data_IF_291102572716
#
_entry.id   IF_291102572716
#
_cell.length_a   1.000
_cell.length_b   1.000
_cell.length_c   1.000
_cell.angle_alpha   90.00
_cell.angle_beta   90.00
_cell.angle_gamma   90.00
#
_symmetry.space_group_name_H-M   'P 1'
#
loop_
_entity.id
_entity.type
_entity.pdbx_description
1 polymer ?
#
# COMPACT_ATOMS: atom_id res chain seq x y z
N UNK A 1 12.18 -16.54 -50.79
CA UNK A 1 12.32 -14.84 -51.55
C UNK A 1 11.62 -14.53 -50.44
N UNK A 2 10.09 -14.99 -50.25
CA UNK A 2 9.58 -14.16 -49.56
C UNK A 2 9.63 -14.32 -47.92
N UNK A 3 10.04 -15.41 -47.72
CA UNK A 3 10.94 -15.81 -46.02
C UNK A 3 11.59 -15.04 -45.86
N UNK A 4 12.53 -14.51 -46.64
CA UNK A 4 13.54 -13.43 -46.51
C UNK A 4 13.20 -12.12 -46.03
N UNK A 5 12.44 -12.10 -47.07
CA UNK A 5 11.86 -10.43 -47.09
C UNK A 5 11.16 -10.36 -45.80
N UNK A 6 10.58 -10.85 -45.39
CA UNK A 6 9.49 -11.01 -44.27
C UNK A 6 10.60 -10.66 -42.57
N UNK A 7 11.57 -11.63 -43.18
CA UNK A 7 12.48 -11.56 -41.75
C UNK A 7 13.09 -10.73 -41.74
N UNK A 8 13.75 -9.89 -42.78
CA UNK A 8 14.79 -8.69 -43.28
C UNK A 8 13.56 -7.28 -42.37
N UNK A 9 12.75 -7.52 -43.35
CA UNK A 9 11.24 -6.63 -42.47
C UNK A 9 10.88 -6.31 -40.99
N UNK A 10 10.80 -7.27 -40.64
CA UNK A 10 10.31 -7.63 -39.08
C UNK A 10 11.85 -7.38 -38.36
N UNK A 11 13.53 -7.62 -38.96
CA UNK A 11 14.10 -7.18 -37.95
C UNK A 11 14.62 -5.44 -38.32
N UNK A 12 14.30 -4.60 -39.25
CA UNK A 12 14.16 -3.69 -39.53
C UNK A 12 13.65 -2.69 -38.49
N UNK A 13 12.50 -3.41 -38.48
CA UNK A 13 11.56 -2.70 -37.93
C UNK A 13 11.83 -2.67 -36.13
N UNK A 14 11.89 -3.96 -35.93
CA UNK A 14 12.20 -4.28 -34.70
C UNK A 14 13.71 -3.23 -34.10
N UNK A 15 14.68 -3.26 -35.33
CA UNK A 15 16.07 -2.32 -34.89
C UNK A 15 15.63 -0.79 -34.88
N UNK A 16 14.79 -0.12 -35.76
CA UNK A 16 14.23 1.33 -35.98
C UNK A 16 13.76 1.43 -34.59
N UNK A 17 12.76 0.73 -33.82
CA UNK A 17 11.27 0.93 -32.90
C UNK A 17 12.78 1.07 -31.55
N UNK A 18 13.58 0.27 -31.63
CA UNK A 18 14.82 0.01 -30.53
C UNK A 18 15.47 1.16 -30.51
N UNK A 19 15.77 1.83 -31.63
CA UNK A 19 16.76 2.87 -31.56
C UNK A 19 15.52 4.23 -31.27
N UNK A 20 14.41 4.26 -31.82
CA UNK A 20 13.45 5.27 -31.68
C UNK A 20 13.42 5.17 -29.68
N UNK A 21 12.80 3.91 -29.25
CA UNK A 21 12.81 4.07 -27.71
C UNK A 21 13.86 4.40 -27.00
N UNK A 22 15.39 3.94 -27.72
CA UNK A 22 16.36 4.40 -27.19
C UNK A 22 16.65 6.10 -26.90
N UNK A 23 16.27 6.57 -28.09
CA UNK A 23 16.73 7.67 -28.09
C UNK A 23 15.53 9.44 -27.53
N UNK A 24 14.15 8.24 -27.29
CA UNK A 24 13.01 8.71 -26.57
C UNK A 24 13.64 8.84 -25.13
N UNK A 25 13.84 7.72 -24.63
CA UNK A 25 14.42 7.21 -22.95
C UNK A 25 15.37 8.48 -22.62
N UNK A 26 16.66 8.72 -23.49
CA UNK A 26 17.57 9.50 -23.47
C UNK A 26 16.83 10.66 -23.47
N UNK A 27 16.00 11.13 -24.61
CA UNK A 27 15.39 12.57 -24.31
C UNK A 27 14.99 12.87 -23.03
N UNK A 28 14.07 12.25 -23.06
CA UNK A 28 12.89 12.95 -21.92
C UNK A 28 13.00 11.84 -20.51
N UNK A 29 14.14 11.89 -20.64
CA UNK A 29 14.62 11.37 -19.29
C UNK A 29 14.59 12.55 -18.05
N UNK A 30 12.87 12.39 -17.13
CA UNK A 30 12.86 13.11 -16.26
C UNK A 30 13.62 13.15 -15.10
N UNK A 31 15.11 14.16 -15.10
CA UNK A 31 15.22 14.57 -13.48
C UNK A 31 14.20 13.71 -12.31
N UNK A 32 14.18 13.28 -11.79
CA UNK A 32 13.60 12.81 -10.44
C UNK A 32 14.43 13.21 -9.08
N UNK A 33 13.40 13.55 -8.54
CA UNK A 33 14.07 14.26 -6.85
C UNK A 33 14.15 12.85 -6.15
N UNK A 34 15.49 12.92 -5.80
CA UNK A 34 15.76 11.46 -5.27
C UNK A 34 14.93 11.57 -3.76
N UNK A 35 14.87 12.89 -3.05
CA UNK A 35 13.83 12.70 -2.06
C UNK A 35 12.57 12.05 -2.05
N UNK A 36 12.01 11.78 -3.48
CA UNK A 36 10.68 11.47 -3.13
C UNK A 36 11.37 9.34 -2.89
N UNK A 37 11.80 9.37 -3.73
CA UNK A 37 12.51 7.56 -3.93
C UNK A 37 13.08 7.37 -2.38
N UNK A 38 13.74 8.20 -1.76
CA UNK A 38 14.16 8.22 -0.72
C UNK A 38 13.21 7.97 0.63
N UNK A 39 12.18 9.27 0.53
CA UNK A 39 10.88 9.26 1.35
C UNK A 39 10.45 7.74 1.00
N UNK A 40 9.73 7.44 0.08
CA UNK A 40 9.15 5.89 -0.60
C UNK A 40 9.74 4.92 0.40
N UNK A 41 11.12 5.14 -0.18
CA UNK A 41 12.00 3.64 0.59
C UNK A 41 11.92 3.37 2.24
N UNK A 42 11.44 5.06 2.96
CA UNK A 42 11.32 4.90 4.21
C UNK A 42 10.16 4.87 4.80
N UNK A 43 9.16 4.35 4.04
CA UNK A 43 7.70 3.97 3.91
C UNK A 43 7.38 2.46 4.42
N UNK A 44 6.32 2.35 5.09
CA UNK A 44 5.80 0.37 5.30
C UNK A 44 5.40 -0.20 3.80
N UNK A 45 5.35 0.50 2.40
CA UNK A 45 5.12 -0.03 1.56
C UNK A 45 3.46 -0.51 1.62
N UNK A 46 2.94 -0.32 2.71
CA UNK A 46 1.24 -0.89 2.97
C UNK A 46 0.39 -0.29 1.97
N UNK A 47 0.66 1.09 1.31
CA UNK A 47 -0.75 1.32 0.50
C UNK A 47 -2.07 1.61 0.78
N UNK A 48 -1.87 1.85 2.12
CA UNK A 48 -3.29 1.47 2.82
C UNK A 48 -4.35 3.34 3.04
N UNK A 49 -4.03 4.57 2.61
CA UNK A 49 -4.43 5.14 2.39
C UNK A 49 -5.03 5.99 3.54
N UNK A 50 -4.65 5.55 4.68
CA UNK A 50 -4.51 6.33 6.35
C UNK A 50 -4.15 7.74 6.14
N UNK A 51 -3.18 8.17 5.34
CA UNK A 51 -2.75 9.32 5.77
C UNK A 51 -3.59 10.18 4.36
N UNK A 52 -4.48 9.54 3.77
CA UNK A 52 -5.34 10.57 2.86
C UNK A 52 -4.74 10.77 1.57
N UNK A 53 -3.72 9.77 0.72
CA UNK A 53 -2.77 9.49 -0.20
C UNK A 53 -3.34 8.22 -1.15
N UNK A 54 -3.57 8.00 -2.26
CA UNK A 54 -3.64 6.69 -2.61
C UNK A 54 -2.64 5.65 -2.67
N UNK A 55 -1.63 6.28 -2.22
CA UNK A 55 -0.24 5.32 -1.67
C UNK A 55 0.10 5.63 -1.06
N UNK A 56 2.03 4.91 -1.10
CA UNK A 56 3.41 5.13 -0.32
C UNK A 56 4.19 6.50 -1.36
N UNK A 57 4.42 5.88 -2.77
CA UNK A 57 4.81 6.66 -3.97
C UNK A 57 3.57 7.79 -4.11
N UNK A 58 2.54 8.85 -3.40
CA UNK A 58 1.64 9.84 -3.89
C UNK A 58 1.98 10.31 -2.27
N UNK A 59 1.91 9.99 -1.01
CA UNK A 59 2.82 10.39 -0.12
C UNK A 59 3.50 11.19 -0.02
N UNK A 60 4.91 10.24 -0.86
CA UNK A 60 6.21 10.27 -0.47
C UNK A 60 6.62 11.80 -1.41
N UNK A 61 5.87 11.81 -2.68
CA UNK A 61 5.72 13.13 -3.58
C UNK A 61 5.33 14.00 -2.47
N UNK A 62 4.24 14.12 -1.98
CA UNK A 62 3.44 15.23 -1.22
C UNK A 62 4.41 15.48 -0.68
N UNK A 63 4.81 15.05 0.49
CA UNK A 63 5.85 15.15 1.35
C UNK A 63 7.11 16.00 0.72
N UNK A 64 7.51 15.01 -0.08
CA UNK A 64 8.94 16.24 -0.98
C UNK A 64 8.22 17.35 -1.37
N UNK A 65 7.14 17.28 -1.41
CA UNK A 65 6.61 19.29 -2.31
C UNK A 65 5.78 19.82 -0.98
N UNK A 66 6.34 19.44 -0.01
CA UNK A 66 5.82 19.93 1.06
C UNK A 66 3.96 20.33 1.56
N UNK A 67 3.67 19.39 0.87
CA UNK A 67 1.98 19.49 0.81
C UNK A 67 1.21 18.48 1.87
N UNK A 68 2.12 17.83 2.33
CA UNK A 68 2.13 16.37 3.58
C UNK A 68 2.71 16.42 4.90
N UNK A 69 2.36 16.62 5.79
CA UNK A 69 2.90 16.23 6.92
C UNK A 69 4.13 15.19 7.40
N UNK A 70 5.52 15.50 7.47
CA UNK A 70 5.91 14.31 7.99
C UNK A 70 5.58 13.09 8.87
N UNK A 71 4.61 13.89 9.96
CA UNK A 71 3.70 13.14 10.50
C UNK A 71 2.84 12.35 10.12
N UNK A 72 1.90 12.32 8.72
CA UNK A 72 1.10 11.49 8.05
C UNK A 72 0.95 10.06 8.32
N UNK A 73 2.08 9.71 7.63
CA UNK A 73 2.11 7.88 7.89
C UNK A 73 1.93 7.83 9.19
N UNK A 74 0.97 7.34 9.83
CA UNK A 74 0.14 6.68 10.76
C UNK A 74 0.77 5.60 11.14
N UNK A 75 0.81 4.93 10.12
CA UNK A 75 1.37 3.77 10.74
C UNK A 75 2.97 3.43 10.58
N UNK A 76 3.38 4.26 10.20
CA UNK A 76 4.98 4.28 10.22
C UNK A 76 5.97 5.40 11.23
N UNK A 77 4.69 5.60 12.02
CA UNK A 77 5.36 6.71 13.45
C UNK A 77 5.91 5.35 13.95
N UNK A 78 5.52 4.56 14.63
CA UNK A 78 6.52 3.52 15.59
C UNK A 78 7.66 3.22 15.28
N UNK A 79 7.87 3.15 14.19
CA UNK A 79 9.12 2.89 13.03
C UNK A 79 9.80 3.65 12.49
N UNK A 80 9.53 5.26 13.55
CA UNK A 80 10.88 6.45 13.10
C UNK A 80 10.55 7.13 12.03
N UNK A 81 9.60 6.83 10.80
CA UNK A 81 9.15 7.43 9.49
C UNK A 81 9.45 8.79 10.30
N UNK A 82 8.47 9.16 10.61
CA UNK A 82 8.83 11.02 10.97
C UNK A 82 10.38 11.30 10.87
N UNK A 83 11.14 10.73 11.29
CA UNK A 83 12.53 11.07 11.81
C UNK A 83 13.05 11.11 10.65
N UNK A 84 13.25 9.72 10.05
CA UNK A 84 13.88 9.94 8.52
C UNK A 84 13.61 10.44 7.47
N UNK A 85 12.23 10.74 7.54
CA UNK A 85 11.26 11.99 6.39
C UNK A 85 12.20 13.28 6.91
N UNK A 86 12.32 13.53 7.73
CA UNK A 86 12.61 15.24 8.68
C UNK A 86 14.41 15.11 8.27
N UNK A 87 15.14 14.07 8.03
CA UNK A 87 16.08 13.63 7.96
C UNK A 87 16.98 14.04 6.46
N UNK A 88 16.06 13.31 5.44
CA UNK A 88 15.75 13.45 4.59
C UNK A 88 15.73 14.64 3.37
N UNK A 89 14.65 15.40 4.62
CA UNK A 89 13.88 16.73 4.11
C UNK A 89 15.22 18.29 4.75
N UNK A 90 16.01 17.98 5.86
CA UNK A 90 16.90 18.75 6.56
C UNK A 90 17.97 18.63 5.68
N UNK A 91 18.72 17.35 4.97
CA UNK A 91 20.05 16.80 3.85
C UNK A 91 19.80 17.65 2.37
N UNK A 92 21.05 18.78 2.60
CA UNK A 92 21.15 19.50 1.49
C UNK A 92 20.74 18.21 0.08
N UNK A 93 20.28 18.92 -1.20
CA UNK A 93 19.81 18.32 -2.21
C UNK A 93 20.94 17.81 -3.00
N UNK A 94 21.91 18.79 -3.11
CA UNK A 94 23.08 18.65 -3.92
C UNK A 94 23.93 17.36 -3.55
N UNK A 95 24.16 17.32 -2.03
CA UNK A 95 24.55 16.06 -1.28
C UNK A 95 24.04 14.72 -1.96
N UNK A 96 22.24 15.27 -1.96
CA UNK A 96 21.13 13.73 -2.03
C UNK A 96 21.42 13.18 -2.94
N UNK A 97 21.56 13.93 -3.84
CA UNK A 97 22.14 14.11 -5.57
C UNK A 97 23.39 12.91 -5.66
N UNK A 98 24.24 13.25 -5.32
CA UNK A 98 25.60 12.58 -5.46
C UNK A 98 25.80 11.32 -4.92
N UNK A 99 25.08 11.47 -3.36
CA UNK A 99 24.97 10.01 -2.92
C UNK A 99 23.95 8.66 -3.36
N UNK A 100 22.41 9.41 -4.33
CA UNK A 100 21.74 8.91 -5.05
C UNK A 100 22.43 7.95 -6.37
N UNK A 101 23.49 9.17 -6.90
CA UNK A 101 23.90 9.06 -8.20
C UNK A 101 25.36 7.56 -7.62
N UNK A 102 25.91 7.94 -6.69
CA UNK A 102 26.83 6.95 -6.28
C UNK A 102 26.39 5.57 -6.24
N UNK A 103 24.79 5.25 -5.40
CA UNK A 103 24.40 4.20 -5.16
C UNK A 103 23.43 3.88 -6.03
N UNK A 104 23.43 4.09 -7.78
CA UNK A 104 22.52 3.66 -8.53
C UNK A 104 21.37 3.97 -8.94
N UNK A 105 21.17 5.16 -8.03
CA UNK A 105 19.35 5.33 -7.94
C UNK A 105 19.10 4.46 -7.49
N UNK A 106 19.57 3.56 -6.28
CA UNK A 106 19.17 2.46 -5.35
C UNK A 106 18.39 3.32 -3.96
N UNK A 107 17.52 3.57 -4.10
CA UNK A 107 16.83 4.48 -2.38
C UNK A 107 16.93 3.81 -1.10
N UNK A 108 17.17 2.48 -1.15
CA UNK A 108 17.35 1.81 0.26
C UNK A 108 18.91 1.63 0.54
N UNK A 109 19.56 1.64 -0.69
CA UNK A 109 20.95 1.97 -0.14
C UNK A 109 21.69 2.62 0.19
N UNK A 110 20.95 3.93 -0.72
CA UNK A 110 21.15 5.14 -0.55
C UNK A 110 20.71 5.85 1.07
N UNK A 111 19.50 5.62 1.22
CA UNK A 111 19.26 5.77 2.69
C UNK A 111 20.01 4.96 4.24
N UNK A 112 20.03 4.20 3.76
CA UNK A 112 21.17 3.48 4.32
C UNK A 112 22.09 4.03 5.36
N UNK A 113 23.10 4.42 4.20
CA UNK A 113 23.85 5.41 4.12
C UNK A 113 24.26 6.69 4.69
N UNK A 114 22.64 7.63 3.98
CA UNK A 114 22.72 8.76 4.47
C UNK A 114 21.79 8.48 6.52
N UNK A 115 22.00 7.36 6.31
CA UNK A 115 21.68 7.15 8.06
C UNK A 115 22.58 6.66 8.82
N UNK A 116 23.57 5.65 8.31
CA UNK A 116 24.79 5.90 8.96
C UNK A 116 25.44 6.98 9.22
N UNK A 117 25.84 8.13 8.32
CA UNK A 117 26.42 9.05 8.10
C UNK A 117 25.87 10.17 9.24
N UNK A 118 24.60 9.98 9.74
CA UNK A 118 23.82 10.76 10.17
C UNK A 118 23.84 10.94 12.32
N UNK A 119 24.74 9.71 12.12
CA UNK A 119 24.99 9.74 13.72
C UNK A 119 23.72 9.48 14.81
N UNK A 120 22.33 9.80 13.90
CA UNK A 120 21.18 9.10 15.06
C UNK A 120 21.15 8.06 14.56
N UNK A 121 20.71 6.86 15.74
CA UNK A 121 20.08 6.32 15.53
C UNK A 121 18.57 5.61 15.48
N UNK A 122 18.64 5.99 14.17
CA UNK A 122 17.46 5.59 13.23
C UNK A 122 17.20 4.28 12.99
N UNK A 123 16.00 3.52 13.47
CA UNK A 123 15.55 2.21 13.29
C UNK A 123 15.43 1.75 11.81
N UNK A 124 15.16 0.55 11.71
CA UNK A 124 15.41 -0.05 10.21
C UNK A 124 14.00 0.58 9.49
N UNK A 125 13.72 0.63 8.00
CA UNK A 125 12.88 0.30 7.59
C UNK A 125 12.12 -0.47 7.76
N UNK A 126 10.37 -0.14 8.63
CA UNK A 126 9.75 -1.16 8.57
C UNK A 126 9.14 -2.04 7.75
N UNK A 127 9.51 -3.75 8.12
CA UNK A 127 9.76 -4.94 6.98
C UNK A 127 8.67 -4.33 6.07
N UNK A 128 8.63 -5.05 5.21
CA UNK A 128 7.34 -4.91 4.09
C UNK A 128 6.43 -6.21 3.98
N UNK A 129 5.13 -5.46 4.07
CA UNK A 129 3.48 -6.50 4.80
C UNK A 129 3.88 -7.42 3.80
N UNK A 130 3.77 -8.30 4.13
CA UNK A 130 3.29 -9.81 3.45
C UNK A 130 1.68 -9.41 3.18
N UNK A 131 1.19 -9.98 1.90
CA UNK A 131 0.08 -10.12 1.14
C UNK A 131 -0.01 -11.66 1.41
N UNK A 132 -1.61 -11.83 1.45
CA UNK A 132 -1.89 -13.32 1.83
C UNK A 132 -1.46 -13.84 0.01
N UNK A 133 -1.58 -15.34 0.11
CA UNK A 133 -1.49 -16.23 -0.68
C UNK A 133 -2.65 -16.46 -1.36
N UNK A 134 -2.89 -16.96 -2.95
CA UNK A 134 -4.32 -17.44 -3.74
C UNK A 134 -4.46 -18.22 -2.51
N UNK A 135 -4.38 -19.48 -2.00
CA UNK A 135 -4.24 -20.55 -1.28
C UNK A 135 -5.31 -20.30 -0.03
N UNK A 136 -4.64 -18.95 0.67
CA UNK A 136 -4.79 -18.10 2.13
C UNK A 136 -6.47 -17.35 1.25
N UNK A 137 -6.47 -16.69 0.23
CA UNK A 137 -7.46 -16.00 0.43
C UNK A 137 -8.81 -17.26 0.01
N UNK A 138 -8.75 -18.18 -0.61
CA UNK A 138 -9.47 -19.00 -1.19
C UNK A 138 -10.04 -19.79 -0.15
N UNK A 139 -8.92 -20.14 1.12
CA UNK A 139 -9.72 -20.61 2.36
C UNK A 139 -10.27 -19.63 3.31
N UNK A 140 -10.11 -18.70 2.70
CA UNK A 140 -11.12 -17.34 4.12
C UNK A 140 -12.61 -17.23 3.19
N UNK A 141 -12.15 -17.58 1.92
CA UNK A 141 -13.66 -17.15 1.50
C UNK A 141 -14.16 -17.98 1.63
N UNK A 142 -13.86 -19.57 1.79
CA UNK A 142 -15.15 -20.87 2.39
C UNK A 142 -15.56 -20.29 4.08
N UNK A 143 -14.69 -20.28 4.80
CA UNK A 143 -14.89 -19.24 6.40
C UNK A 143 -16.12 -18.38 6.17
N UNK A 144 -15.61 -17.50 5.09
CA UNK A 144 -16.78 -16.53 5.02
C UNK A 144 -18.07 -16.57 4.85
N UNK A 145 -18.30 -18.09 3.83
CA UNK A 145 -19.51 -18.53 3.74
C UNK A 145 -19.99 -19.28 4.76
N UNK A 146 -19.31 -19.60 5.24
CA UNK A 146 -19.65 -20.44 6.73
C UNK A 146 -20.28 -19.40 8.26
N UNK A 147 -19.63 -18.18 7.99
CA UNK A 147 -19.72 -17.42 9.08
C UNK A 147 -20.44 -16.10 8.53
N UNK A 148 -21.72 -15.63 8.82
CA UNK A 148 -22.46 -14.63 7.78
C UNK A 148 -21.74 -13.32 8.73
N UNK A 149 -21.95 -13.21 10.03
CA UNK A 149 -20.78 -12.24 10.83
C UNK A 149 -19.58 -11.74 10.09
N UNK A 150 -19.11 -12.87 9.78
CA UNK A 150 -17.77 -12.52 9.55
C UNK A 150 -17.45 -11.91 8.14
N UNK A 151 -18.57 -12.30 7.04
CA UNK A 151 -18.90 -11.94 5.93
C UNK A 151 -19.34 -10.45 5.98
N UNK A 152 -20.25 -10.03 7.01
CA UNK A 152 -20.82 -8.67 6.51
C UNK A 152 -19.41 -8.01 7.10
N UNK A 153 -18.60 -8.47 8.36
CA UNK A 153 -17.49 -7.19 9.14
C UNK A 153 -16.80 -7.03 7.60
N UNK A 154 -16.58 -8.14 6.82
CA UNK A 154 -15.84 -8.18 5.63
C UNK A 154 -15.95 -7.05 4.75
N UNK A 155 -17.31 -6.87 4.34
CA UNK A 155 -17.92 -6.17 3.60
C UNK A 155 -17.89 -4.78 3.89
N UNK A 156 -17.75 -4.55 5.52
CA UNK A 156 -17.54 -2.94 5.28
C UNK A 156 -16.29 -2.90 6.03
N UNK A 157 -15.34 -3.30 5.85
CA UNK A 157 -13.89 -3.28 5.69
C UNK A 157 -13.07 -2.13 4.22
N UNK A 158 -11.98 -1.60 4.54
CA UNK A 158 -11.72 -0.91 3.44
C UNK A 158 -10.95 -1.85 2.55
N UNK A 159 -10.82 -3.18 2.34
CA UNK A 159 -10.67 -4.22 1.58
C UNK A 159 -9.38 -4.35 0.43
N UNK A 160 -8.11 -3.38 1.25
CA UNK A 160 -7.08 -3.09 0.70
C UNK A 160 -5.44 -3.74 1.76
N UNK A 161 -5.75 -4.48 2.10
CA UNK A 161 -5.10 -6.06 2.44
C UNK A 161 -3.39 -5.90 2.97
N UNK A 162 -3.67 -4.97 3.64
CA UNK A 162 -2.33 -3.69 4.52
C UNK A 162 -2.16 -4.59 5.40
N UNK A 163 -2.69 -5.37 5.91
CA UNK A 163 -2.06 -6.26 6.96
C UNK A 163 -1.11 -5.67 8.21
N UNK A 164 -1.41 -4.34 8.67
CA UNK A 164 -1.26 -3.01 9.73
C UNK A 164 -2.30 -3.70 10.84
N UNK A 165 -3.27 -4.68 11.12
CA UNK A 165 -3.37 -5.23 11.93
C UNK A 165 -2.92 -6.25 12.53
N UNK A 166 -2.00 -7.02 11.64
CA UNK A 166 -1.28 -7.93 12.12
C UNK A 166 -1.97 -9.36 11.89
N UNK A 167 -2.71 -9.41 10.92
CA UNK A 167 -3.76 -10.58 9.97
C UNK A 167 -3.45 -10.00 8.46
N UNK A 168 -3.17 -11.59 7.79
CA UNK A 168 -2.59 -10.99 6.65
C UNK A 168 -3.60 -10.49 5.49
N UNK A 169 -4.67 -10.52 5.73
CA UNK A 169 -5.52 -10.06 4.70
C UNK A 169 -6.91 -9.45 5.72
N UNK A 170 -7.84 -8.54 4.99
CA UNK A 170 -8.75 -8.18 5.69
C UNK A 170 -10.21 -9.40 6.05
N UNK A 171 -10.14 -10.05 5.39
CA UNK A 171 -10.89 -11.33 5.21
C UNK A 171 -10.90 -12.42 6.28
N UNK A 172 -9.39 -12.85 6.78
CA UNK A 172 -8.50 -13.57 7.83
C UNK A 172 -8.92 -12.24 9.34
N UNK A 173 -8.77 -10.90 9.03
CA UNK A 173 -9.18 -10.23 10.05
C UNK A 173 -10.68 -10.12 10.63
N UNK A 174 -11.27 -10.17 9.50
CA UNK A 174 -12.97 -10.19 9.52
C UNK A 174 -13.57 -11.30 10.64
N UNK A 175 -12.53 -12.91 10.28
CA UNK A 175 -12.93 -14.00 10.58
C UNK A 175 -12.74 -13.58 12.21
N UNK A 176 -10.88 -13.59 12.21
CA UNK A 176 -10.95 -13.05 13.66
C UNK A 176 -11.95 -11.78 14.64
N UNK A 177 -12.59 -10.91 14.11
CA UNK A 177 -13.14 -9.97 14.81
C UNK A 177 -14.57 -10.42 15.03
N UNK A 178 -15.57 -11.39 14.16
CA UNK A 178 -16.49 -11.49 14.32
C UNK A 178 -16.46 -13.16 15.74
N UNK A 179 -15.26 -13.29 15.59
CA UNK A 179 -14.91 -14.59 16.69
C UNK A 179 -14.91 -14.12 17.81
N UNK A 180 -14.79 -12.86 17.90
CA UNK A 180 -13.77 -11.88 19.48
C UNK A 180 -12.26 -12.40 19.82
N UNK A 181 -11.40 -12.89 18.81
CA UNK A 181 -10.34 -13.07 18.37
C UNK A 181 -9.39 -11.79 18.81
N UNK A 182 -9.71 -10.65 18.41
CA UNK A 182 -9.65 -9.52 17.74
C UNK A 182 -10.01 -8.34 18.07
N UNK A 183 -9.53 -7.19 18.28
CA UNK A 183 -10.42 -6.05 17.90
C UNK A 183 -10.68 -5.07 16.56
N UNK A 184 -11.42 -4.74 16.20
CA UNK A 184 -11.83 -3.91 15.15
C UNK A 184 -10.86 -2.76 15.08
N UNK A 185 -10.71 -1.84 16.54
CA UNK A 185 -10.03 -0.68 16.62
C UNK A 185 -8.39 -1.01 15.85
N UNK A 186 -7.70 -2.04 16.13
CA UNK A 186 -6.70 -2.14 15.16
C UNK A 186 -6.82 -2.20 13.70
N UNK A 187 -7.69 -1.64 13.04
CA UNK A 187 -7.91 -1.35 11.36
C UNK A 187 -7.44 0.03 11.54
N UNK A 188 -6.24 0.34 11.51
CA UNK A 188 -5.81 1.62 11.03
C UNK A 188 -6.62 2.36 9.92
N UNK A 189 -6.67 1.63 8.59
CA UNK A 189 -7.18 2.46 7.66
C UNK A 189 -8.59 2.46 7.79
N UNK A 190 -9.58 2.08 8.78
CA UNK A 190 -10.89 1.24 9.01
C UNK A 190 -11.56 2.71 10.00
N UNK A 191 -10.59 3.56 10.73
CA UNK A 191 -10.76 4.37 11.11
C UNK A 191 -11.39 5.95 10.67
N UNK A 192 -11.07 6.64 9.76
CA UNK A 192 -11.25 7.07 8.77
C UNK A 192 -12.77 7.02 8.44
N UNK A 193 -13.09 5.71 8.31
CA UNK A 193 -14.63 5.21 7.20
C UNK A 193 -15.53 4.88 8.61
N UNK A 194 -15.41 5.60 9.82
CA UNK A 194 -16.21 4.88 11.10
C UNK A 194 -16.75 3.20 11.41
N UNK A 195 -15.32 2.46 10.04
CA UNK A 195 -15.65 0.85 11.00
C UNK A 195 -16.09 0.46 12.24
N UNK A 196 -15.23 1.10 13.22
CA UNK A 196 -15.59 0.66 14.43
C UNK A 196 -16.73 1.08 14.78
N UNK A 197 -17.50 2.03 14.03
CA UNK A 197 -19.40 2.11 14.41
C UNK A 197 -20.25 1.04 13.54
N UNK A 198 -20.03 1.01 12.49
CA UNK A 198 -20.47 -0.36 11.66
C UNK A 198 -20.28 -1.62 12.06
N UNK A 199 -19.34 -1.68 12.59
CA UNK A 199 -18.73 -3.38 13.35
C UNK A 199 -19.73 -3.47 14.51
N UNK A 200 -19.89 -2.54 15.28
CA UNK A 200 -20.42 -2.46 16.14
C UNK A 200 -21.74 -2.59 16.22
N UNK A 201 -22.42 -2.22 15.12
CA UNK A 201 -24.09 -2.28 15.08
C UNK A 201 -24.01 -3.75 14.36
N UNK A 202 -22.86 -4.58 13.69
CA UNK A 202 -23.13 -5.48 13.00
C UNK A 202 -22.87 -6.53 14.27
N UNK A 203 -22.39 -6.26 15.36
CA UNK A 203 -21.72 -7.26 16.36
C UNK A 203 -23.43 -7.59 17.25
N UNK A 204 -24.36 -6.37 17.07
CA UNK A 204 -25.63 -6.52 17.73
C UNK A 204 -26.48 -7.10 16.98
N UNK A 205 -26.31 -7.16 15.98
CA UNK A 205 -27.42 -8.26 15.16
C UNK A 205 -26.99 -9.70 15.06
N UNK A 206 -28.55 -10.67 15.60
CA UNK A 206 -28.70 -11.93 15.23
C UNK A 206 -28.26 -12.52 13.78
N UNK A 207 -27.68 -13.69 13.92
CA UNK A 207 -27.58 -14.11 12.84
C UNK A 207 -28.09 -14.54 11.59
N UNK A 208 -29.42 -14.30 11.75
CA UNK A 208 -30.74 -14.67 11.14
C UNK A 208 -31.15 -13.60 10.08
N UNK A 209 -31.10 -12.21 10.79
CA UNK A 209 -30.77 -10.67 10.60
C UNK A 209 -29.71 -10.41 9.09
N UNK A 210 -28.58 -10.92 9.62
CA UNK A 210 -27.18 -10.98 9.25
C UNK A 210 -27.62 -11.73 7.92
N UNK A 211 -28.42 -13.32 7.83
CA UNK A 211 -28.43 -13.65 6.62
C UNK A 211 -29.49 -13.22 5.48
N UNK A 212 -29.98 -12.63 6.60
CA UNK A 212 -31.41 -12.00 5.81
C UNK A 212 -30.48 -10.71 4.54
N UNK A 213 -29.87 -10.22 5.33
CA UNK A 213 -29.17 -8.97 4.45
C UNK A 213 -28.03 -9.37 3.50
N UNK A 214 -27.49 -10.32 3.55
CA UNK A 214 -26.50 -11.58 2.70
C UNK A 214 -27.59 -11.23 1.56
N UNK A 215 -28.10 -12.48 1.74
CA UNK A 215 -29.43 -12.81 0.81
C UNK A 215 -30.01 -11.52 -0.19
N UNK A 216 -30.10 -10.63 0.63
CA UNK A 216 -31.16 -9.06 -0.35
C UNK A 216 -29.98 -8.30 -0.85
N UNK A 217 -28.99 -8.48 -0.42
CA UNK A 217 -27.41 -8.06 -1.50
C UNK A 217 -26.79 -8.99 -2.58
N UNK A 218 -27.17 -10.07 -2.57
CA UNK A 218 -26.54 -11.26 -3.21
C UNK A 218 -25.19 -11.54 -2.57
N UNK A 219 -24.95 -11.08 -1.46
CA UNK A 219 -23.67 -11.13 -0.95
C UNK A 219 -22.41 -9.81 -1.47
N UNK A 220 -22.95 -9.26 -2.05
CA UNK A 220 -22.27 -8.52 -2.56
C UNK A 220 -21.58 -7.30 -1.73
N UNK A 221 -20.33 -7.17 -1.25
CA UNK A 221 -19.66 -6.66 -0.72
C UNK A 221 -19.77 -5.47 -0.77
N UNK A 222 -20.16 -4.56 -1.72
CA UNK A 222 -20.12 -3.29 -2.29
C UNK A 222 -21.84 -2.44 -1.03
N UNK A 223 -22.68 -3.54 -1.95
CA UNK A 223 -23.95 -3.47 -1.67
C UNK A 223 -24.30 -3.50 0.19
N UNK A 224 -23.44 -4.57 0.95
CA UNK A 224 -23.61 -5.08 1.92
C UNK A 224 -22.94 -3.21 2.90
N UNK A 225 -22.13 -2.70 2.57
CA UNK A 225 -21.48 -2.00 2.54
C UNK A 225 -22.39 -0.61 2.58
N UNK A 226 -23.37 -0.16 1.97
CA UNK A 226 -24.21 0.98 1.36
C UNK A 226 -25.30 0.37 2.62
N UNK A 227 -25.59 -0.71 3.01
CA UNK A 227 -26.59 -0.44 4.48
C UNK A 227 -25.99 0.01 5.58
N UNK A 228 -25.09 -0.71 5.57
CA UNK A 228 -23.96 0.06 6.83
C UNK A 228 -23.24 1.20 6.67
N UNK A 229 -23.57 2.31 5.64
CA UNK A 229 -23.12 3.77 5.83
C UNK A 229 -23.78 4.43 6.59
N UNK A 230 -22.81 5.27 7.20
CA UNK A 230 -23.19 6.47 8.25
C UNK A 230 -23.69 7.74 7.80
#
# INVERSE_FOLDING_TARGET
MTIVYSVLFMSLLGVGAGIFLAFASAKFAVKKDPRIALIEASLPGANCGACGFPGCAAFAKAVAEGKASIEGCIPGKRSGVPEKLKLILDTDIDKLIALFDENEEDAEKTLEKLLASSGKAVKAAPPKIQRPTQEEIDSYKEKLKENPRAAVIFAVLPNINCALCGSPGCAAFAIKVANKDEDIAKCVPGKPQNVSQKVAKIMALSEAELQKIIEETSGEPAEIKKKFAL
#
